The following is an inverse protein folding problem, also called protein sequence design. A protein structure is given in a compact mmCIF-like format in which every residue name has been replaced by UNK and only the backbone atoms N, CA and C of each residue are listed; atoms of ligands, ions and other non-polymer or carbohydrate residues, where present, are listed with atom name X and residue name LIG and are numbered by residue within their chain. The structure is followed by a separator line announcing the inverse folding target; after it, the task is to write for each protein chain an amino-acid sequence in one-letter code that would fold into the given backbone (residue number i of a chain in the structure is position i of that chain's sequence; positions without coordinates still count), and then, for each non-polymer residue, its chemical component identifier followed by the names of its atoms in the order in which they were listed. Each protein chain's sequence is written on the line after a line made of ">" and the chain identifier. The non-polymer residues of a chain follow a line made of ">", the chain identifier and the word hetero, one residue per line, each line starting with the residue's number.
data_IF_716725560394
#
_entry.id   IF_716725560394
#
_cell.length_a   1.000
_cell.length_b   1.000
_cell.length_c   1.000
_cell.angle_alpha   90.00
_cell.angle_beta   90.00
_cell.angle_gamma   90.00
#
_symmetry.space_group_name_H-M   'P 1'
#
loop_
_entity.id
_entity.type
_entity.pdbx_description
1 polymer ?
#
# COMPACT_ATOMS: atom_id res chain seq x y z
N UNK A 1 10.93 33.54 -19.03
CA UNK A 1 10.49 35.40 -19.60
C UNK A 1 9.33 35.96 -18.29
N UNK A 2 8.36 35.19 -17.94
CA UNK A 2 7.78 36.13 -16.57
C UNK A 2 7.99 36.28 -15.58
N UNK A 3 9.32 35.52 -14.90
CA UNK A 3 9.90 35.78 -13.66
C UNK A 3 11.19 36.90 -13.87
N UNK A 4 12.19 36.73 -15.07
CA UNK A 4 12.83 37.94 -15.73
C UNK A 4 12.64 39.57 -15.76
N UNK A 5 10.99 39.04 -16.47
CA UNK A 5 10.54 40.88 -16.52
C UNK A 5 9.61 41.18 -14.72
N UNK A 6 9.70 40.39 -14.12
CA UNK A 6 9.05 41.00 -12.51
C UNK A 6 10.11 40.92 -11.76
N UNK A 7 11.35 40.08 -11.90
CA UNK A 7 12.61 40.54 -10.90
C UNK A 7 12.35 39.26 -9.76
N UNK A 8 11.30 37.97 -9.86
CA UNK A 8 10.97 36.75 -9.20
C UNK A 8 12.20 36.13 -8.78
N UNK A 9 12.63 35.86 -7.65
CA UNK A 9 13.47 34.64 -7.10
C UNK A 9 12.87 33.68 -7.83
N UNK A 10 13.60 32.66 -8.42
CA UNK A 10 13.48 31.10 -8.38
C UNK A 10 12.55 30.50 -7.32
N UNK A 11 11.85 30.33 -6.96
CA UNK A 11 10.58 29.63 -5.60
C UNK A 11 11.33 27.91 -5.66
N UNK A 12 11.77 27.91 -4.28
CA UNK A 12 12.04 25.86 -4.00
C UNK A 12 11.36 25.14 -5.21
N UNK A 13 12.15 23.79 -5.63
CA UNK A 13 11.52 23.22 -6.31
C UNK A 13 9.91 22.26 -5.66
N UNK A 14 9.39 22.07 -6.54
CA UNK A 14 8.41 21.52 -6.31
C UNK A 14 7.03 22.52 -5.51
N UNK A 15 7.26 23.79 -5.44
CA UNK A 15 6.03 24.24 -4.45
C UNK A 15 4.71 24.86 -5.37
N UNK A 16 3.97 24.58 -4.97
CA UNK A 16 2.84 25.40 -6.07
C UNK A 16 2.43 26.82 -5.20
N UNK A 17 2.11 26.72 -4.24
CA UNK A 17 1.90 27.55 -2.88
C UNK A 17 2.76 28.18 -2.06
N UNK A 18 3.32 29.30 -2.85
CA UNK A 18 4.53 29.84 -1.70
C UNK A 18 4.13 30.63 -0.54
N UNK A 19 2.98 30.81 -0.34
CA UNK A 19 2.12 31.59 1.00
C UNK A 19 1.82 30.12 1.75
N UNK A 20 2.21 28.77 1.80
CA UNK A 20 2.05 28.31 2.58
C UNK A 20 3.32 27.47 3.05
N UNK A 21 3.06 27.61 4.14
CA UNK A 21 4.37 27.17 5.18
C UNK A 21 3.70 26.09 6.28
N UNK A 22 4.91 25.21 6.76
CA UNK A 22 4.51 24.68 7.79
C UNK A 22 4.13 24.65 8.95
N UNK A 23 4.26 26.41 9.39
CA UNK A 23 3.87 26.70 10.67
C UNK A 23 2.49 27.48 10.13
N UNK A 24 1.98 28.19 8.93
CA UNK A 24 0.41 28.52 8.63
C UNK A 24 -0.31 27.25 8.52
N UNK A 25 0.16 25.99 8.35
CA UNK A 25 -0.94 25.14 8.15
C UNK A 25 -1.66 24.55 9.38
N UNK A 26 -1.31 25.10 10.40
CA UNK A 26 -2.24 24.99 11.48
C UNK A 26 -3.03 25.87 11.75
N UNK A 27 -3.26 27.25 10.99
CA UNK A 27 -3.70 28.27 11.47
C UNK A 27 -5.12 28.71 10.73
N UNK A 28 -5.83 27.98 9.49
CA UNK A 28 -6.85 28.05 8.75
C UNK A 28 -6.92 26.63 7.61
N UNK A 29 -7.99 26.09 7.16
CA UNK A 29 -8.10 24.77 6.83
C UNK A 29 -7.90 25.08 5.04
N UNK A 30 -8.20 26.29 4.22
CA UNK A 30 -7.26 26.37 3.81
C UNK A 30 -5.78 26.68 3.19
N UNK A 31 -5.51 27.11 4.00
CA UNK A 31 -3.97 26.94 4.65
C UNK A 31 -3.00 25.62 4.51
N UNK A 32 -3.70 24.36 5.42
CA UNK A 32 -3.69 23.30 5.38
C UNK A 32 -3.66 22.51 4.19
N UNK A 33 -4.63 23.16 3.26
CA UNK A 33 -4.89 22.23 2.03
C UNK A 33 -4.08 22.15 0.95
N UNK A 34 -3.87 24.16 0.78
CA UNK A 34 -3.13 24.22 0.24
C UNK A 34 -1.37 23.94 0.50
N UNK A 35 -0.96 23.41 1.87
CA UNK A 35 0.15 22.88 2.36
C UNK A 35 0.21 21.24 1.87
N UNK A 36 -0.48 20.93 2.43
CA UNK A 36 -1.08 19.30 1.54
C UNK A 36 -0.63 19.23 -0.14
N UNK A 37 -1.60 19.97 -0.49
CA UNK A 37 -1.00 20.07 -2.33
C UNK A 37 0.09 20.21 -2.67
N UNK A 38 0.95 20.57 -1.90
CA UNK A 38 2.61 21.27 -1.86
C UNK A 38 3.44 20.26 -1.32
N UNK A 39 3.02 19.51 -0.33
CA UNK A 39 4.06 18.29 0.36
C UNK A 39 2.95 17.06 0.36
N UNK A 40 2.74 16.94 0.07
CA UNK A 40 1.19 15.45 0.26
C UNK A 40 2.17 14.34 0.17
N UNK A 41 2.54 14.55 -1.33
CA UNK A 41 3.36 13.38 -1.80
C UNK A 41 4.97 13.12 -0.57
N UNK A 42 5.52 14.38 -0.54
CA UNK A 42 6.64 13.97 0.20
C UNK A 42 6.71 13.64 1.45
N UNK A 43 5.23 14.17 2.51
CA UNK A 43 4.76 13.19 3.87
C UNK A 43 4.13 11.66 3.13
N UNK A 44 3.57 11.59 2.32
CA UNK A 44 2.68 10.29 2.21
C UNK A 44 3.23 9.23 0.99
N UNK A 45 4.24 9.60 0.09
CA UNK A 45 4.78 8.94 -0.98
C UNK A 45 4.88 7.26 -0.66
N UNK A 46 5.51 7.27 -0.05
CA UNK A 46 6.03 6.01 0.64
C UNK A 46 4.73 4.71 0.71
N UNK A 47 4.07 5.43 2.06
CA UNK A 47 2.63 4.74 2.22
C UNK A 47 1.59 4.77 0.71
N UNK A 48 1.47 5.82 -0.34
CA UNK A 48 1.08 5.89 -1.47
C UNK A 48 1.42 4.70 -2.44
N UNK A 49 2.87 4.55 -2.45
CA UNK A 49 3.76 4.22 -3.08
C UNK A 49 3.67 2.19 -3.05
N UNK A 50 3.25 1.68 -1.76
CA UNK A 50 2.87 0.75 -1.14
C UNK A 50 1.31 0.20 -1.22
N UNK A 51 0.61 1.26 -0.97
CA UNK A 51 -1.07 0.96 -1.89
C UNK A 51 -1.07 0.59 -3.17
N UNK A 52 -0.74 1.59 -4.13
CA UNK A 52 -0.06 1.63 -5.26
C UNK A 52 0.42 -0.04 -5.94
N UNK A 53 1.18 -0.49 -5.02
CA UNK A 53 1.94 -1.78 -5.35
C UNK A 53 0.70 -3.04 -5.21
N UNK A 54 0.08 -2.75 -4.19
CA UNK A 54 -0.69 -3.67 -3.64
C UNK A 54 -2.26 -3.82 -4.39
N UNK A 55 -2.73 -2.44 -4.80
CA UNK A 55 -3.35 -2.19 -5.64
C UNK A 55 -3.05 -2.70 -7.11
N UNK A 56 -2.15 -3.21 -7.78
CA UNK A 56 -1.53 -3.97 -9.22
C UNK A 56 -1.50 -5.15 -8.83
N UNK A 57 -0.99 -6.05 -7.33
CA UNK A 57 -0.61 -7.24 -7.45
C UNK A 57 -2.01 -7.82 -7.64
N UNK A 58 -3.23 -6.81 -7.24
CA UNK A 58 -4.67 -7.70 -7.28
C UNK A 58 -5.29 -7.44 -8.39
N UNK A 59 -4.84 -6.75 -9.19
CA UNK A 59 -5.34 -6.21 -10.41
C UNK A 59 -4.71 -7.40 -11.29
N UNK A 60 -3.43 -7.43 -11.31
CA UNK A 60 -2.37 -8.27 -12.11
C UNK A 60 -2.69 -9.72 -11.94
N UNK A 61 -2.51 -10.28 -10.94
CA UNK A 61 -2.77 -12.12 -10.50
C UNK A 61 -2.30 -12.87 -11.34
N UNK A 62 -0.69 -12.70 -11.62
CA UNK A 62 0.17 -13.23 -12.65
C UNK A 62 1.70 -13.44 -11.99
N UNK A 63 2.23 -13.38 -12.28
CA UNK A 63 3.81 -13.64 -12.36
C UNK A 63 4.05 -12.57 -10.96
N UNK A 64 4.19 -11.50 -11.98
CA UNK A 64 4.62 -10.33 -11.86
C UNK A 64 4.17 -9.72 -10.41
N UNK A 65 3.09 -10.07 -10.29
CA UNK A 65 2.02 -9.92 -8.80
C UNK A 65 3.10 -10.54 -7.89
N UNK A 66 3.28 -11.93 -8.17
CA UNK A 66 4.04 -12.41 -7.34
C UNK A 66 5.51 -11.92 -6.58
N UNK A 67 6.05 -10.92 -7.89
CA UNK A 67 7.67 -10.51 -7.66
C UNK A 67 7.27 -9.27 -6.89
N UNK A 68 5.81 -8.38 -7.39
CA UNK A 68 5.63 -7.32 -6.51
C UNK A 68 5.38 -7.37 -4.80
N UNK A 69 4.77 -8.56 -4.85
CA UNK A 69 4.75 -8.99 -3.35
C UNK A 69 6.14 -9.24 -2.80
N UNK A 70 6.61 -9.70 -3.09
CA UNK A 70 8.00 -9.85 -2.14
C UNK A 70 8.95 -8.77 -2.16
N UNK A 71 8.80 -8.12 -3.35
CA UNK A 71 8.81 -6.22 -3.40
C UNK A 71 8.29 -5.28 -2.09
N UNK A 72 7.40 -5.90 -1.82
CA UNK A 72 6.33 -5.17 -0.55
C UNK A 72 6.56 -6.03 0.83
N UNK A 73 6.69 -7.24 0.68
CA UNK A 73 7.44 -7.81 1.85
C UNK A 73 8.88 -6.93 2.20
N UNK A 74 10.13 -7.35 1.65
CA UNK A 74 10.89 -6.66 1.34
C UNK A 74 10.71 -5.04 2.34
N UNK A 75 10.58 -4.06 1.69
CA UNK A 75 9.89 -2.77 2.17
C UNK A 75 9.13 -2.49 3.35
N UNK A 76 8.12 -3.65 3.58
CA UNK A 76 7.79 -3.88 5.01
C UNK A 76 8.48 -4.55 6.48
N UNK A 77 9.47 -5.42 6.21
CA UNK A 77 10.42 -5.98 6.49
C UNK A 77 11.66 -4.24 7.59
N UNK A 78 11.94 -4.33 6.44
CA UNK A 78 12.74 -2.96 6.36
C UNK A 78 12.77 -1.20 6.97
N UNK A 79 11.23 -1.38 6.76
CA UNK A 79 10.69 -0.29 6.95
C UNK A 79 10.79 1.25 6.18
N UNK A 80 10.46 2.77 6.14
CA UNK A 80 11.07 3.50 5.51
C UNK A 80 12.21 3.70 5.52
N UNK A 81 12.74 3.87 6.17
CA UNK A 81 14.01 4.63 6.54
C UNK A 81 15.19 4.06 6.39
N UNK A 82 15.18 2.30 5.84
CA UNK A 82 16.33 1.38 5.75
C UNK A 82 15.53 1.29 4.10
N UNK A 83 14.52 0.72 3.86
CA UNK A 83 13.88 1.07 2.36
C UNK A 83 14.51 2.16 1.70
N UNK A 84 14.32 3.33 1.39
CA UNK A 84 15.20 4.58 0.96
C UNK A 84 16.77 3.75 0.96
N UNK A 85 17.32 3.08 1.20
CA UNK A 85 19.04 2.87 0.50
C UNK A 85 18.25 1.66 -0.47
N UNK A 86 17.44 0.88 -0.72
CA UNK A 86 17.22 -0.09 -2.15
C UNK A 86 16.51 0.09 -3.02
N UNK A 87 15.45 0.99 -2.40
CA UNK A 87 14.91 2.10 -3.73
C UNK A 87 15.19 2.21 -4.56
N UNK A 88 16.39 2.54 -4.98
CA UNK A 88 16.77 3.19 -6.20
C UNK A 88 17.09 1.58 -7.32
N UNK A 89 17.35 0.59 -6.64
CA UNK A 89 17.36 -1.03 -7.05
C UNK A 89 15.85 -1.15 -7.62
N UNK A 90 14.70 -0.99 -6.55
CA UNK A 90 13.37 -1.25 -7.36
C UNK A 90 13.09 -0.16 -8.06
N UNK A 91 13.06 0.75 -8.29
CA UNK A 91 13.39 2.08 -9.50
C UNK A 91 13.57 1.71 -10.47
N UNK A 92 14.77 0.88 -10.88
CA UNK A 92 15.93 0.45 -11.57
C UNK A 92 15.12 -0.72 -12.44
N UNK A 93 14.57 -1.36 -11.26
CA UNK A 93 13.78 -3.19 -11.81
C UNK A 93 12.54 -2.56 -12.23
N UNK A 94 11.98 -1.95 -11.71
CA UNK A 94 10.78 -1.31 -12.58
C UNK A 94 10.72 -0.86 -14.03
N UNK A 95 11.83 0.27 -14.12
CA UNK A 95 12.44 0.53 -15.29
C UNK A 95 12.72 0.34 -16.48
N UNK A 96 13.29 -1.18 -16.13
CA UNK A 96 13.53 -2.46 -16.83
C UNK A 96 12.08 -3.82 -17.48
N UNK A 97 11.30 -3.75 -16.27
CA UNK A 97 10.56 -4.76 -16.66
C UNK A 97 9.41 -4.43 -17.45
N UNK A 98 9.00 -2.59 -16.99
CA UNK A 98 8.01 -1.94 -18.13
C UNK A 98 8.00 -2.03 -19.52
N UNK A 99 9.04 -1.88 -20.41
CA UNK A 99 9.42 -2.02 -21.57
C UNK A 99 9.73 -3.60 -21.85
N UNK A 100 9.63 -4.57 -20.58
CA UNK A 100 10.09 -5.87 -21.10
C UNK A 100 8.54 -6.60 -21.72
N UNK A 101 7.60 -6.04 -20.57
CA UNK A 101 5.84 -6.19 -20.52
C UNK A 101 5.91 -5.95 -21.41
N UNK A 102 5.87 -4.47 -21.84
CA UNK A 102 5.24 -3.99 -23.15
C UNK A 102 5.66 -4.71 -24.53
N UNK A 103 7.10 -5.28 -24.85
CA UNK A 103 7.82 -5.69 -25.64
C UNK A 103 7.10 -7.40 -25.88
N UNK A 104 6.98 -7.89 -24.42
CA UNK A 104 5.35 -8.91 -24.67
C UNK A 104 4.39 -8.96 -24.77
N UNK A 105 3.64 -7.81 -24.76
CA UNK A 105 2.39 -7.46 -25.31
C UNK A 105 2.20 -7.33 -26.90
N UNK A 106 3.40 -6.66 -27.04
CA UNK A 106 3.29 -6.39 -29.20
C UNK A 106 3.66 -7.51 -29.83
N UNK A 107 4.45 -8.68 -28.96
CA UNK A 107 4.74 -10.27 -29.64
C UNK A 107 5.68 -9.42 -30.80
N UNK A 108 5.94 -10.38 -31.71
CA UNK A 108 6.23 -11.10 -32.88
C UNK A 108 5.59 -10.23 -34.41
N UNK A 109 5.98 -9.31 -35.01
CA UNK A 109 5.49 -8.70 -36.13
C UNK A 109 4.36 -10.06 -36.80
N UNK A 110 3.18 -10.00 -37.19
CA UNK A 110 2.39 -10.73 -37.62
C UNK A 110 3.05 -11.60 -39.07
N UNK A 111 3.38 -10.70 -39.96
CA UNK A 111 4.12 -11.09 -41.13
C UNK A 111 5.38 -12.34 -40.95
N UNK A 112 5.77 -12.41 -39.80
CA UNK A 112 7.02 -13.45 -39.31
C UNK A 112 6.24 -14.80 -40.15
N UNK A 113 5.28 -15.41 -39.12
CA UNK A 113 4.38 -16.52 -39.58
C UNK A 113 5.36 -17.53 -38.48
N UNK A 114 6.08 -16.85 -37.27
CA UNK A 114 6.33 -17.97 -36.83
C UNK A 114 6.01 -17.94 -35.35
N UNK A 115 5.69 -18.97 -34.26
CA UNK A 115 5.34 -19.48 -33.53
C UNK A 115 6.12 -19.59 -32.09
N UNK A 116 5.62 -18.92 -31.74
CA UNK A 116 6.58 -19.04 -29.72
C UNK A 116 6.94 -20.00 -29.73
N UNK A 117 8.31 -20.32 -28.90
CA UNK A 117 9.32 -21.04 -28.58
C UNK A 117 7.87 -22.16 -27.05
N UNK A 118 7.60 -21.05 -26.29
CA UNK A 118 7.26 -21.74 -25.60
C UNK A 118 5.43 -22.78 -25.71
N UNK A 119 4.92 -22.10 -27.16
CA UNK A 119 3.26 -23.01 -27.32
C UNK A 119 3.51 -24.57 -27.43
N UNK A 120 4.50 -24.93 -27.39
CA UNK A 120 4.52 -25.88 -27.43
C UNK A 120 5.05 -27.00 -26.21
N UNK A 121 5.48 -26.23 -25.22
CA UNK A 121 6.24 -27.03 -23.97
C UNK A 121 5.38 -26.45 -22.94
N UNK A 122 4.82 -25.36 -22.79
CA UNK A 122 3.93 -25.04 -22.15
C UNK A 122 2.84 -25.12 -21.58
N UNK A 123 2.06 -25.45 -20.69
CA UNK A 123 0.68 -25.20 -20.90
C UNK A 123 -0.17 -24.07 -21.51
N UNK A 124 -1.01 -23.88 -21.61
CA UNK A 124 -1.50 -22.49 -22.42
C UNK A 124 -1.78 -21.87 -21.17
N UNK A 125 -2.79 -22.25 -20.49
CA UNK A 125 -3.01 -21.50 -19.31
C UNK A 125 -1.72 -21.03 -18.15
N UNK A 126 -0.86 -21.95 -18.02
CA UNK A 126 0.62 -21.35 -17.33
C UNK A 126 1.16 -20.48 -18.36
N UNK A 127 1.14 -20.75 -19.55
CA UNK A 127 2.44 -19.39 -20.19
C UNK A 127 1.09 -18.24 -20.22
N UNK A 128 -0.08 -18.13 -20.03
CA UNK A 128 -0.60 -16.78 -19.75
C UNK A 128 -0.97 -16.18 -18.40
N UNK A 129 -0.50 -17.53 -17.13
CA UNK A 129 -0.31 -17.02 -16.00
C UNK A 129 0.92 -16.63 -16.08
N UNK A 130 2.10 -17.01 -16.80
CA UNK A 130 3.73 -16.16 -16.94
C UNK A 130 3.74 -15.17 -17.84
N UNK A 131 2.46 -14.49 -18.01
CA UNK A 131 2.30 -13.16 -18.83
C UNK A 131 3.24 -13.49 -20.66
N UNK A 132 2.93 -14.33 -20.41
CA UNK A 132 3.80 -15.07 -21.40
C UNK A 132 2.93 -14.13 -23.23
N UNK A 133 3.17 -14.14 -23.83
CA UNK A 133 2.69 -13.64 -25.41
C UNK A 133 1.98 -15.01 -26.02
N UNK A 134 0.56 -14.91 -26.28
CA UNK A 134 0.55 -16.09 -27.07
C UNK A 134 -0.91 -15.59 -28.47
N UNK A 135 -0.80 -16.00 -29.30
CA UNK A 135 -1.29 -15.26 -30.36
C UNK A 135 -3.09 -15.61 -30.41
N UNK A 136 -3.10 -16.48 -29.39
CA UNK A 136 -4.65 -17.06 -29.37
C UNK A 136 -5.23 -16.77 -27.80
N UNK A 137 -4.75 -15.90 -27.32
CA UNK A 137 -5.15 -15.33 -25.80
C UNK A 137 -4.15 -14.14 -25.48
N UNK A 138 -4.62 -13.17 -26.25
CA UNK A 138 -3.39 -11.91 -25.88
C UNK A 138 -3.66 -11.31 -24.36
N UNK A 139 -2.68 -10.73 -23.69
CA UNK A 139 -2.84 -10.95 -22.47
C UNK A 139 -3.30 -8.72 -22.90
N UNK A 140 -4.48 -8.68 -21.88
CA UNK A 140 -5.04 -7.08 -21.43
C UNK A 140 -3.54 -6.09 -21.59
N UNK A 141 -3.33 -5.26 -22.58
CA UNK A 141 -2.81 -3.83 -22.32
C UNK A 141 -2.79 -3.25 -21.67
N UNK A 142 -3.99 -3.34 -20.62
CA UNK A 142 -4.57 -1.91 -19.80
C UNK A 142 -3.96 -2.16 -18.61
N UNK A 143 -3.96 -3.62 -18.30
CA UNK A 143 -2.42 -3.98 -16.94
C UNK A 143 -1.57 -3.75 -17.20
N UNK A 144 -0.56 -3.00 -17.94
CA UNK A 144 0.31 -1.97 -18.21
C UNK A 144 0.58 -0.71 -17.67
N UNK A 145 -1.35 0.09 -17.92
CA UNK A 145 -1.49 1.32 -17.62
C UNK A 145 -1.01 1.08 -15.75
N UNK A 146 -1.05 0.25 -14.87
CA UNK A 146 -1.20 -0.23 -13.61
C UNK A 146 0.15 -0.19 -12.91
N UNK A 147 1.17 -0.93 -14.15
CA UNK A 147 2.70 -0.79 -13.68
C UNK A 147 3.30 0.57 -14.15
N UNK A 148 3.28 1.31 -15.44
CA UNK A 148 3.55 2.60 -15.22
C UNK A 148 2.82 3.36 -14.15
N UNK A 149 2.08 3.43 -13.32
CA UNK A 149 1.68 4.28 -12.42
C UNK A 149 2.57 4.25 -11.10
N UNK A 150 2.51 2.82 -10.75
CA UNK A 150 3.86 2.17 -9.98
C UNK A 150 4.89 2.90 -10.29
N UNK A 151 5.66 2.68 -11.45
CA UNK A 151 6.45 3.23 -11.85
C UNK A 151 6.88 4.85 -11.44
N UNK A 152 5.61 5.63 -11.86
CA UNK A 152 5.61 6.57 -11.58
C UNK A 152 5.73 7.42 -10.14
N UNK A 153 4.93 6.32 -9.33
CA UNK A 153 5.16 6.81 -7.93
C UNK A 153 6.24 6.57 -7.16
N UNK A 154 6.80 5.31 -7.90
CA UNK A 154 8.04 4.93 -7.28
C UNK A 154 9.61 6.01 -7.74
N UNK A 155 9.19 6.90 -8.94
CA UNK A 155 10.03 7.34 -9.30
C UNK A 155 9.76 8.72 -8.36
N UNK A 156 8.96 9.09 -8.34
CA UNK A 156 8.24 10.32 -7.20
C UNK A 156 8.85 10.11 -6.15
N UNK A 157 8.66 8.95 -5.56
CA UNK A 157 9.58 8.59 -4.51
C UNK A 157 10.71 8.79 -3.93
N UNK A 158 11.50 8.18 -5.19
CA UNK A 158 12.99 8.40 -5.00
C UNK A 158 13.42 9.79 -5.26
N UNK A 159 12.77 10.64 -5.75
CA UNK A 159 13.10 11.74 -5.32
C UNK A 159 13.18 12.60 -4.21
N UNK A 160 11.86 12.34 -3.72
CA UNK A 160 11.35 12.58 -2.26
C UNK A 160 12.86 12.13 -1.40
N UNK A 161 13.47 10.34 -1.39
CA UNK A 161 14.47 10.09 -0.63
C UNK A 161 15.73 11.06 -1.08
N UNK A 162 15.96 11.35 -2.32
CA UNK A 162 17.05 12.29 -2.75
C UNK A 162 16.84 13.44 -1.97
N UNK A 163 16.11 13.78 -1.62
CA UNK A 163 16.43 15.31 -0.88
C UNK A 163 15.96 15.29 0.34
N UNK A 164 15.61 14.06 1.20
CA UNK A 164 15.71 13.96 2.09
C UNK A 164 17.24 13.34 2.87
N UNK A 165 17.68 12.87 1.98
CA UNK A 165 19.35 12.49 1.85
C UNK A 165 20.64 13.79 1.88
N UNK A 166 19.90 14.65 1.03
CA UNK A 166 20.45 15.97 0.96
C UNK A 166 19.93 16.49 1.99
N UNK A 167 18.93 16.65 2.27
CA UNK A 167 18.63 17.63 3.74
C UNK A 167 19.40 17.13 5.06
N UNK A 168 19.90 15.87 5.15
CA UNK A 168 20.63 15.19 6.18
C UNK A 168 21.99 15.64 6.03
N UNK A 169 22.41 15.46 4.99
CA UNK A 169 23.87 15.99 4.51
C UNK A 169 24.27 17.38 4.80
N UNK A 170 23.14 18.18 4.49
CA UNK A 170 23.34 19.85 4.58
C UNK A 170 23.31 19.75 6.18
N UNK A 171 22.29 19.20 7.21
CA UNK A 171 22.12 19.29 8.21
C UNK A 171 23.28 18.58 9.18
N UNK A 172 24.10 17.75 8.63
CA UNK A 172 25.49 17.20 9.41
C UNK A 172 26.56 17.98 9.06
N UNK A 173 26.37 18.59 8.11
CA UNK A 173 27.39 19.86 7.62
C UNK A 173 27.22 20.98 8.78
N UNK A 174 25.90 21.23 8.75
CA UNK A 174 25.72 22.77 9.59
C UNK A 174 25.91 22.33 11.01
N UNK A 175 25.37 21.31 11.61
CA UNK A 175 25.74 20.75 12.80
C UNK A 175 27.12 20.57 13.50
N UNK A 176 28.17 20.31 12.38
CA UNK A 176 29.42 20.07 13.02
C UNK A 176 29.95 21.68 12.61
N UNK A 177 29.23 22.49 12.34
CA UNK A 177 29.59 24.02 12.76
C UNK A 177 28.69 24.64 13.50
N UNK A 178 27.52 23.92 14.22
CA UNK A 178 26.47 24.56 15.25
C UNK A 178 26.94 23.76 16.79
N UNK A 179 27.84 22.69 16.51
CA UNK A 179 27.84 22.09 18.27
C UNK A 179 29.15 23.13 18.58
N UNK A 180 29.53 24.50 18.17
CA UNK A 180 29.77 25.75 18.93
C UNK A 180 28.88 26.59 19.57
N UNK A 181 27.58 26.64 19.53
CA UNK A 181 25.92 27.48 19.82
C UNK A 181 24.96 26.64 19.60
N UNK A 182 24.76 26.31 21.37
CA UNK A 182 23.51 25.99 21.86
C UNK A 182 22.03 25.33 21.36
N UNK A 183 21.32 24.39 21.54
CA UNK A 183 20.41 23.88 21.72
C UNK A 183 19.23 23.98 20.55
N UNK A 184 19.15 22.85 19.90
CA UNK A 184 17.91 22.71 19.04
C UNK A 184 16.79 23.14 19.52
N UNK A 185 15.97 24.35 19.16
CA UNK A 185 14.65 24.55 19.57
C UNK A 185 13.84 23.20 18.66
N UNK A 186 12.90 22.18 19.32
CA UNK A 186 12.28 21.32 18.81
C UNK A 186 10.50 21.88 18.56
N UNK A 187 10.46 22.39 17.76
CA UNK A 187 9.18 22.80 16.99
C UNK A 187 8.14 21.67 17.94
N UNK A 188 7.19 21.71 18.82
CA UNK A 188 6.35 20.92 19.45
C UNK A 188 4.69 21.69 18.39
N UNK A 189 3.96 21.09 17.91
CA UNK A 189 3.02 20.74 17.38
C UNK A 189 2.09 21.74 18.46
N UNK A 190 0.93 22.47 18.18
CA UNK A 190 0.13 23.14 18.94
C UNK A 190 -1.10 21.90 19.45
N UNK A 191 -1.42 22.59 20.78
CA UNK A 191 -2.32 21.57 21.02
C UNK A 191 -3.70 21.86 20.48
N UNK A 192 -4.41 20.64 19.76
CA UNK A 192 -5.62 20.98 19.02
C UNK A 192 -6.89 20.27 19.36
N UNK A 193 -6.87 19.80 20.62
CA UNK A 193 -8.15 18.91 21.57
C UNK A 193 -8.99 19.94 21.75
N UNK A 194 -9.30 20.90 22.00
CA UNK A 194 -9.79 22.51 22.54
C UNK A 194 -10.97 22.27 21.05
N UNK A 195 -10.62 21.70 20.16
CA UNK A 195 -11.69 21.85 18.92
C UNK A 195 -12.74 23.06 18.45
N UNK A 196 -11.45 24.29 18.46
CA UNK A 196 -11.99 25.58 17.95
C UNK A 196 -12.33 25.40 16.40
N UNK A 197 -11.34 25.27 15.60
CA UNK A 197 -11.40 25.46 14.52
C UNK A 197 -12.22 24.46 13.85
N UNK A 198 -12.78 24.74 12.31
CA UNK A 198 -13.12 23.57 11.65
C UNK A 198 -11.90 22.40 11.06
N UNK A 199 -10.33 23.04 11.41
CA UNK A 199 -9.26 22.03 10.62
C UNK A 199 -8.88 21.29 12.46
N UNK A 200 -9.28 21.88 13.22
CA UNK A 200 -9.03 20.92 14.51
C UNK A 200 -10.30 19.61 14.76
N UNK A 201 -11.45 20.73 14.82
CA UNK A 201 -12.34 19.21 14.50
C UNK A 201 -11.91 18.02 13.04
N UNK A 202 -11.03 18.16 12.10
CA UNK A 202 -10.76 17.33 11.55
C UNK A 202 -9.78 16.59 11.93
N UNK A 203 -9.11 17.38 12.51
CA UNK A 203 -7.81 16.47 13.24
C UNK A 203 -8.15 15.62 14.29
N UNK A 204 -9.25 15.79 15.08
CA UNK A 204 -9.75 15.31 16.46
C UNK A 204 -10.38 14.14 15.60
N UNK A 205 -11.14 14.23 14.17
CA UNK A 205 -11.86 13.30 13.89
C UNK A 205 -10.99 12.12 13.20
N UNK A 206 -9.63 12.60 12.48
CA UNK A 206 -8.98 11.36 11.97
C UNK A 206 -8.46 11.06 12.74
N UNK A 207 -7.77 11.67 14.18
CA UNK A 207 -6.66 10.72 14.67
C UNK A 207 -6.92 10.01 16.12
N UNK A 208 -8.56 10.21 16.22
CA UNK A 208 -9.26 9.87 17.56
C UNK A 208 -9.98 8.79 16.69
N UNK A 209 -11.00 8.79 15.59
CA UNK A 209 -12.23 7.88 15.22
C UNK A 209 -11.60 7.27 13.90
N UNK A 210 -10.49 7.43 13.50
CA UNK A 210 -9.88 6.27 12.14
C UNK A 210 -9.47 4.76 12.68
N UNK A 211 -9.54 4.88 13.58
CA UNK A 211 -9.04 3.93 14.75
C UNK A 211 -10.24 2.67 14.59
N UNK A 212 -11.45 3.43 14.94
CA UNK A 212 -12.56 2.50 15.07
C UNK A 212 -12.87 2.21 13.52
N UNK A 213 -12.56 2.83 12.33
CA UNK A 213 -13.10 2.87 11.03
C UNK A 213 -12.09 1.91 10.49
N UNK A 214 -10.56 2.17 10.79
CA UNK A 214 -10.19 0.79 10.30
C UNK A 214 -10.23 -0.67 10.95
N UNK A 215 -10.80 -0.86 12.10
CA UNK A 215 -10.93 -1.87 12.78
C UNK A 215 -12.69 -2.44 12.22
N UNK A 216 -13.39 -1.46 11.68
CA UNK A 216 -14.72 -1.76 11.17
C UNK A 216 -14.77 -2.22 9.46
N UNK A 217 -13.61 -1.85 9.23
CA UNK A 217 -13.23 -2.29 7.26
C UNK A 217 -12.81 -3.70 7.75
N UNK A 218 -11.53 -3.81 8.33
CA UNK A 218 -11.72 -5.10 8.93
C UNK A 218 -12.23 -6.19 8.98
N UNK A 219 -12.95 -5.83 9.55
CA UNK A 219 -14.73 -6.29 10.25
C UNK A 219 -15.06 -6.67 9.20
N UNK A 220 -15.53 -6.17 7.70
CA UNK A 220 -16.40 -6.10 6.84
C UNK A 220 -15.29 -6.76 5.87
N UNK A 221 -14.34 -7.04 5.49
CA UNK A 221 -13.43 -7.99 5.40
C UNK A 221 -13.65 -9.51 5.56
N UNK A 222 -13.44 -9.69 6.76
CA UNK A 222 -13.69 -10.72 7.08
C UNK A 222 -14.73 -11.31 6.74
N UNK A 223 -15.75 -10.64 7.03
CA UNK A 223 -17.85 -10.82 6.59
C UNK A 223 -17.47 -10.77 4.65
N UNK A 224 -17.02 -10.78 3.84
CA UNK A 224 -16.56 -10.70 2.46
C UNK A 224 -16.44 -11.74 2.12
N UNK A 225 -15.91 -12.69 2.67
CA UNK A 225 -15.37 -14.11 1.99
C UNK A 225 -15.00 -15.12 3.50
N UNK A 226 -15.82 -16.18 3.11
CA UNK A 226 -15.20 -17.12 4.14
C UNK A 226 -13.84 -17.77 3.42
N UNK A 227 -12.83 -17.38 4.73
CA UNK A 227 -11.29 -18.49 4.07
C UNK A 227 -10.65 -18.45 5.49
N UNK A 228 -9.88 -19.42 5.44
CA UNK A 228 -8.95 -19.82 6.68
C UNK A 228 -7.79 -18.54 7.07
N UNK A 229 -7.94 -17.43 6.30
CA UNK A 229 -7.18 -16.47 6.42
C UNK A 229 -7.90 -15.45 7.03
N UNK A 230 -9.26 -15.56 6.79
CA UNK A 230 -10.13 -14.75 7.72
C UNK A 230 -10.17 -14.84 9.08
N UNK A 231 -9.61 -16.26 9.65
CA UNK A 231 -9.85 -16.31 11.20
C UNK A 231 -8.72 -15.51 12.06
N UNK A 232 -7.42 -15.57 11.42
CA UNK A 232 -6.55 -14.68 12.10
C UNK A 232 -7.07 -12.80 12.38
N UNK A 233 -7.58 -12.77 11.11
CA UNK A 233 -8.45 -11.43 11.16
C UNK A 233 -8.87 -10.98 12.32
N UNK A 234 -10.13 -12.02 12.66
CA UNK A 234 -11.21 -12.31 13.27
C UNK A 234 -10.29 -11.99 14.63
N UNK A 235 -9.23 -12.89 15.05
CA UNK A 235 -8.31 -13.30 16.76
C UNK A 235 -7.98 -11.58 16.73
N UNK A 236 -7.45 -10.97 15.39
CA UNK A 236 -7.09 -9.61 15.56
C UNK A 236 -8.19 -8.63 15.80
N UNK A 237 -8.84 -8.98 15.08
CA UNK A 237 -9.96 -7.79 15.34
C UNK A 237 -10.77 -7.72 17.26
N UNK A 238 -10.91 -8.69 17.22
CA UNK A 238 -11.62 -9.05 19.22
C UNK A 238 -10.40 -8.61 19.61
N UNK A 239 -9.03 -8.89 19.21
CA UNK A 239 -7.99 -8.61 20.02
C UNK A 239 -8.23 -7.22 20.51
N UNK A 240 -7.76 -6.15 19.28
CA UNK A 240 -8.05 -4.64 19.59
C UNK A 240 -9.46 -4.14 20.20
N UNK A 241 -10.37 -4.56 19.63
CA UNK A 241 -12.00 -4.63 20.40
C UNK A 241 -11.89 -4.51 21.71
N UNK A 242 -11.43 -5.49 21.95
CA UNK A 242 -11.24 -5.98 23.54
C UNK A 242 -10.62 -4.89 24.49
N UNK A 243 -9.31 -4.23 24.03
CA UNK A 243 -8.60 -3.70 24.45
C UNK A 243 -9.08 -2.48 24.37
N UNK A 244 -9.60 -1.83 23.17
CA UNK A 244 -9.98 -0.79 22.41
C UNK A 244 -8.92 0.42 22.85
N UNK A 245 -9.24 1.53 23.99
CA UNK A 245 -8.71 2.91 23.78
C UNK A 245 -7.47 2.91 24.57
N UNK A 246 -8.12 1.41 25.75
CA UNK A 246 -6.87 1.10 26.78
C UNK A 246 -5.16 0.89 26.14
N UNK A 247 -5.36 0.30 24.76
CA UNK A 247 -4.17 0.17 24.18
C UNK A 247 -3.54 1.85 23.63
N UNK A 248 -3.99 3.07 23.94
CA UNK A 248 -3.32 4.12 23.88
C UNK A 248 -2.57 4.81 25.01
N UNK A 249 -3.06 3.95 26.10
CA UNK A 249 -2.14 4.33 27.62
C UNK A 249 -1.27 3.31 27.82
N UNK A 250 -0.85 1.97 26.42
CA UNK A 250 0.29 1.22 26.29
C UNK A 250 1.52 2.17 25.76
N UNK A 251 2.50 1.80 26.15
CA UNK A 251 4.34 2.42 25.90
C UNK A 251 3.85 2.51 24.11
N UNK A 252 4.00 3.73 23.54
CA UNK A 252 3.99 3.35 21.88
C UNK A 252 4.54 2.40 21.62
N UNK A 253 6.13 1.97 21.70
CA UNK A 253 7.17 1.14 21.13
C UNK A 253 6.10 -0.28 21.35
N UNK A 254 5.37 -0.70 22.08
CA UNK A 254 4.77 -1.83 22.33
C UNK A 254 2.99 -1.89 21.09
N UNK A 255 2.35 -0.45 21.34
CA UNK A 255 1.47 -0.50 20.02
C UNK A 255 1.94 -0.73 18.71
N UNK A 256 3.14 0.06 18.71
CA UNK A 256 3.98 -0.10 17.28
C UNK A 256 3.61 -1.35 16.50
N UNK A 257 4.67 -2.40 17.47
CA UNK A 257 4.64 -3.72 17.00
C UNK A 257 3.94 -4.59 16.98
N UNK A 258 3.03 -4.23 17.58
CA UNK A 258 1.73 -5.14 17.96
C UNK A 258 0.97 -4.96 16.46
N UNK A 259 0.49 -3.36 15.98
CA UNK A 259 0.05 -3.05 14.39
C UNK A 259 1.37 -3.64 13.39
N UNK A 260 2.37 -3.35 13.97
CA UNK A 260 3.32 -3.97 12.45
C UNK A 260 3.30 -5.61 12.28
N UNK A 261 2.59 -6.49 13.83
CA UNK A 261 2.63 -7.78 13.21
C UNK A 261 1.18 -7.40 11.95
N UNK A 262 0.05 -6.90 13.02
CA UNK A 262 -1.15 -7.32 11.93
C UNK A 262 -1.09 -6.20 10.52
N UNK A 263 -0.27 -5.67 10.50
CA UNK A 263 0.27 -5.21 8.90
C UNK A 263 1.21 -6.48 8.15
N UNK A 264 2.01 -7.00 8.67
CA UNK A 264 2.63 -8.68 8.53
C UNK A 264 1.58 -9.66 8.22
N UNK A 265 0.72 -9.62 9.20
CA UNK A 265 -0.36 -10.66 8.88
C UNK A 265 -1.39 -10.64 7.55
N UNK A 266 -1.92 -9.14 7.37
CA UNK A 266 -2.58 -9.00 5.91
C UNK A 266 -1.65 -9.16 4.84
N UNK A 267 -0.40 -8.60 4.76
CA UNK A 267 0.48 -9.30 4.15
C UNK A 267 0.47 -10.71 3.35
N UNK A 268 1.30 -11.01 4.73
CA UNK A 268 1.03 -13.18 4.51
C UNK A 268 -0.39 -13.60 3.33
N UNK A 269 -1.54 -12.56 3.92
CA UNK A 269 -2.75 -13.19 3.71
C UNK A 269 -2.77 -12.56 1.94
N UNK A 270 -2.22 -11.92 1.55
CA UNK A 270 -2.39 -11.42 0.36
C UNK A 270 -1.17 -12.11 -0.72
N UNK A 271 0.19 -11.92 0.37
CA UNK A 271 0.95 -13.44 -0.92
C UNK A 271 0.41 -14.24 -0.74
N UNK A 272 -0.56 -15.26 0.29
CA UNK A 272 -0.72 -16.48 0.29
C UNK A 272 -1.64 -16.59 -0.75
N UNK A 273 -2.83 -15.53 -0.84
CA UNK A 273 -3.92 -15.95 -2.11
C UNK A 273 -2.96 -15.30 -3.43
N UNK A 274 -1.78 -14.30 -3.53
CA UNK A 274 -1.25 -14.71 -5.14
C UNK A 274 -0.68 -15.73 -5.24
N UNK A 275 0.12 -16.58 -4.25
CA UNK A 275 0.63 -17.69 -4.71
C UNK A 275 -0.96 -19.08 -5.19
N UNK A 276 -1.79 -18.86 -4.46
CA UNK A 276 -3.26 -19.67 -4.90
C UNK A 276 -3.31 -19.28 -6.38
N UNK A 277 -3.34 -18.07 -6.54
CA UNK A 277 -4.31 -18.02 -8.01
C UNK A 277 -3.64 -18.70 -9.02
N UNK A 278 -1.97 -18.90 -8.79
CA UNK A 278 -1.19 -19.79 -9.81
C UNK A 278 -1.68 -20.96 -10.06
N UNK A 279 -2.10 -21.83 -8.27
CA UNK A 279 -2.78 -22.73 -8.51
C UNK A 279 -4.43 -23.46 -8.72
N UNK A 280 -5.45 -21.73 -8.95
CA UNK A 280 -5.99 -21.69 -9.48
C UNK A 280 -6.59 -21.64 -10.64
N UNK A 281 -5.87 -21.17 -11.03
CA UNK A 281 -5.64 -20.34 -12.48
C UNK A 281 -5.18 -21.65 -13.49
N UNK A 282 -3.98 -22.19 -13.40
CA UNK A 282 -3.10 -23.12 -13.89
C UNK A 282 -3.94 -24.26 -14.15
N UNK A 283 -4.15 -25.11 -12.86
CA UNK A 283 -4.38 -26.39 -12.54
C UNK A 283 -5.55 -26.26 -12.56
N UNK A 284 -7.01 -25.33 -12.72
CA UNK A 284 -8.34 -25.42 -12.24
C UNK A 284 -9.07 -26.60 -12.26
N UNK A 285 -8.63 -26.96 -13.81
CA UNK A 285 -9.20 -28.70 -13.76
C UNK A 285 -8.63 -29.49 -12.53
N UNK A 286 -7.66 -29.80 -12.72
CA UNK A 286 -6.65 -30.90 -11.75
C UNK A 286 -7.44 -30.41 -10.72
N UNK A 287 -7.61 -29.34 -9.86
CA UNK A 287 -8.48 -28.61 -8.78
C UNK A 287 -8.96 -29.12 -8.33
N UNK A 288 -10.32 -28.87 -9.36
CA UNK A 288 -11.97 -29.71 -9.28
C UNK A 288 -11.95 -31.12 -9.36
N UNK A 289 -10.90 -32.02 -10.14
CA UNK A 289 -11.49 -33.11 -10.03
C UNK A 289 -10.94 -34.17 -9.13
N UNK A 290 -10.00 -33.70 -8.36
CA UNK A 290 -8.70 -33.81 -7.06
C UNK A 290 -9.85 -33.67 -5.84
N UNK A 291 -10.93 -32.39 -5.97
CA UNK A 291 -11.43 -31.84 -5.03
C UNK A 291 -12.49 -32.47 -4.60
N UNK A 292 -12.74 -33.67 -4.41
CA UNK A 292 -13.93 -34.71 -4.29
C UNK A 292 -15.27 -33.19 -3.27
N UNK A 293 -14.71 -33.23 -2.18
CA UNK A 293 -15.86 -31.79 -1.56
C UNK A 293 -15.06 -30.34 -1.71
N UNK A 294 -16.22 -29.72 -2.11
CA UNK A 294 -15.25 -28.16 -2.30
C UNK A 294 -15.04 -27.55 -1.25
N UNK A 295 -14.96 -27.84 -0.03
CA UNK A 295 -14.23 -26.89 1.37
C UNK A 295 -12.97 -26.96 1.12
N UNK A 296 -11.61 -27.44 -0.09
CA UNK A 296 -10.39 -26.91 0.23
C UNK A 296 -10.70 -25.91 -0.66
N UNK A 297 -11.22 -25.20 -1.71
CA UNK A 297 -11.65 -24.75 -3.14
C UNK A 297 -12.37 -23.31 -2.18
N UNK A 298 -13.21 -23.42 -1.02
CA UNK A 298 -14.32 -22.54 -0.10
C UNK A 298 -12.83 -22.09 0.90
N UNK A 299 -12.48 -23.08 1.38
CA UNK A 299 -11.37 -22.65 2.71
C UNK A 299 -10.18 -21.81 2.55
N UNK A 300 -9.25 -22.28 1.29
CA UNK A 300 -8.24 -21.39 0.25
C UNK A 300 -8.94 -20.04 0.08
N UNK A 301 -10.20 -20.21 -0.46
CA UNK A 301 -10.70 -18.78 -0.87
C UNK A 301 -9.69 -19.24 -2.53
N UNK A 302 -9.84 -20.24 -3.32
CA UNK A 302 -8.89 -20.32 -4.58
C UNK A 302 -9.53 -20.45 -5.68
N UNK A 303 -9.95 -19.31 -6.38
CA UNK A 303 -10.54 -19.13 -7.46
C UNK A 303 -9.86 -17.98 -8.71
N UNK A 304 -9.84 -18.20 -9.79
CA UNK A 304 -9.17 -17.36 -10.62
C UNK A 304 -10.22 -16.20 -11.39
N UNK A 305 -9.77 -15.24 -10.52
CA UNK A 305 -10.03 -13.88 -10.93
C UNK A 305 -10.29 -13.56 -12.38
N UNK A 306 -9.79 -13.96 -13.44
CA UNK A 306 -9.29 -13.79 -15.00
C UNK A 306 -9.93 -14.63 -15.76
N UNK A 307 -10.75 -15.49 -15.16
CA UNK A 307 -11.71 -16.60 -16.06
C UNK A 307 -11.73 -16.45 -17.35
N UNK A 308 -12.21 -15.28 -17.77
CA UNK A 308 -12.77 -15.15 -19.51
C UNK A 308 -11.54 -14.88 -20.00
N UNK A 309 -10.08 -15.25 -19.57
CA UNK A 309 -8.48 -15.33 -20.56
C UNK A 309 -8.06 -16.59 -20.41
N UNK A 310 -8.90 -17.37 -19.41
CA UNK A 310 -8.20 -18.71 -19.18
C UNK A 310 -9.06 -19.98 -20.24
N UNK A 311 -8.06 -21.24 -21.20
CA UNK A 311 -9.03 -22.05 -21.77
C UNK A 311 -9.23 -22.95 -20.55
N UNK A 312 -10.62 -22.84 -20.55
CA UNK A 312 -10.76 -23.83 -19.78
C UNK A 312 -12.48 -23.31 -18.83
N UNK A 313 -13.49 -23.72 -19.63
CA UNK A 313 -14.97 -22.94 -19.45
C UNK A 313 -15.01 -24.13 -17.89
N UNK A 314 -15.52 -23.97 -16.46
CA UNK A 314 -15.50 -24.65 -15.67
C UNK A 314 -16.78 -25.69 -15.98
N UNK A 315 -16.84 -26.83 -16.18
CA UNK A 315 -17.80 -28.23 -16.24
C UNK A 315 -18.94 -27.41 -15.63
N UNK A 316 -20.14 -27.14 -15.87
CA UNK A 316 -21.27 -26.82 -15.33
C UNK A 316 -21.92 -28.20 -14.68
N UNK A 317 -20.99 -29.25 -14.09
CA UNK A 317 -21.92 -30.56 -13.73
C UNK A 317 -21.28 -31.32 -12.77
N UNK A 318 -20.19 -30.11 -11.78
CA UNK A 318 -20.40 -30.82 -10.06
C UNK A 318 -20.71 -29.63 -9.56
N UNK A 319 -21.93 -30.00 -7.94
CA UNK A 319 -22.39 -29.65 -7.32
C UNK A 319 -21.45 -28.27 -6.43
N UNK A 320 -20.18 -27.46 -7.21
CA UNK A 320 -19.67 -27.50 -6.71
C UNK A 320 -19.82 -25.65 -6.83
N UNK A 321 -20.66 -24.68 -5.48
CA UNK A 321 -20.75 -23.47 -5.43
C UNK A 321 -19.83 -22.83 -5.41
N UNK A 322 -18.49 -22.10 -6.60
CA UNK A 322 -17.52 -21.60 -6.14
C UNK A 322 -17.57 -20.33 -5.87
N UNK A 323 -16.82 -19.64 -4.38
CA UNK A 323 -17.54 -18.33 -4.50
C UNK A 323 -16.61 -17.31 -5.31
N UNK A 324 -17.92 -16.13 -5.48
CA UNK A 324 -17.48 -15.03 -6.38
C UNK A 324 -16.51 -13.98 -6.86
N UNK A 325 -15.94 -14.33 -5.25
CA UNK A 325 -14.58 -13.16 -5.66
C UNK A 325 -13.46 -13.64 -4.31
N UNK A 326 -12.36 -13.10 -4.40
CA UNK A 326 -11.62 -13.92 -3.62
C UNK A 326 -11.25 -12.73 -2.67
N UNK A 327 -11.86 -11.87 -2.44
CA UNK A 327 -12.06 -10.95 -1.54
C UNK A 327 -10.81 -10.08 -1.34
N UNK A 328 -9.81 -10.11 -2.35
CA UNK A 328 -8.67 -9.52 -3.02
C UNK A 328 -8.93 -8.03 -2.41
N UNK A 329 -9.65 -7.33 -3.34
CA UNK A 329 -9.96 -6.08 -3.64
C UNK A 329 -10.10 -5.49 -2.06
N UNK A 330 -10.77 -6.16 -1.13
CA UNK A 330 -11.08 -5.93 0.21
C UNK A 330 -9.99 -6.08 1.09
N UNK A 331 -8.81 -6.86 0.77
CA UNK A 331 -7.64 -6.95 1.63
C UNK A 331 -6.80 -5.75 1.06
N UNK A 332 -6.62 -5.17 0.02
CA UNK A 332 -6.53 -3.87 -0.61
C UNK A 332 -6.51 -2.64 0.32
N UNK A 333 -7.91 -3.12 0.35
CA UNK A 333 -8.71 -1.77 1.06
C UNK A 333 -8.16 -1.60 2.50
N UNK A 334 -8.39 -2.76 3.31
CA UNK A 334 -7.90 -3.35 4.40
C UNK A 334 -6.39 -3.02 4.78
N UNK A 335 -5.52 -3.40 4.12
CA UNK A 335 -3.99 -3.24 4.06
C UNK A 335 -3.66 -1.54 3.54
N UNK A 336 -4.55 -0.47 2.95
CA UNK A 336 -4.81 0.70 2.89
C UNK A 336 -4.71 1.49 4.10
N UNK A 337 -5.89 0.81 4.88
CA UNK A 337 -6.42 1.61 6.21
C UNK A 337 -5.57 1.54 7.05
N UNK A 338 -4.83 0.04 7.19
CA UNK A 338 -3.96 -0.58 7.96
C UNK A 338 -2.31 0.47 8.10
N UNK A 339 -2.23 0.50 7.11
CA UNK A 339 -1.04 1.44 6.26
C UNK A 339 -1.11 3.27 7.11
N UNK A 340 -2.58 3.64 6.80
CA UNK A 340 -2.66 5.13 7.18
C UNK A 340 -2.82 4.79 8.79
N UNK A 341 -3.38 3.95 9.44
CA UNK A 341 -3.61 4.04 10.93
C UNK A 341 -2.60 3.95 11.21
N UNK A 342 -1.21 3.13 11.03
CA UNK A 342 0.58 3.11 11.41
C UNK A 342 0.97 4.08 11.19
N UNK A 343 0.66 5.58 10.01
CA UNK A 343 0.75 6.39 10.08
C UNK A 343 0.15 7.39 10.93
N UNK A 344 -0.66 7.24 11.23
CA UNK A 344 -1.53 8.05 12.52
C UNK A 344 -0.46 7.59 13.60
N UNK A 345 -0.29 6.93 14.32
CA UNK A 345 0.26 6.36 15.43
C UNK A 345 1.68 6.77 15.45
N UNK A 346 2.20 7.04 14.56
CA UNK A 346 3.89 7.36 13.76
C UNK A 346 3.70 8.72 14.23
N UNK A 347 2.55 9.31 13.92
CA UNK A 347 2.79 11.26 14.06
C UNK A 347 2.98 11.68 15.07
N UNK A 348 3.64 13.03 15.67
CA UNK A 348 3.52 13.63 16.72
C UNK A 348 2.40 14.64 16.95
N UNK A 349 1.12 14.83 16.57
CA UNK A 349 -0.46 14.60 16.90
C UNK A 349 -0.86 13.96 17.76
N UNK A 350 -0.49 12.78 17.40
CA UNK A 350 -1.03 11.44 18.11
C UNK A 350 -0.72 11.40 19.45
N UNK A 351 0.55 12.49 20.02
CA UNK A 351 0.77 12.53 21.08
C UNK A 351 0.21 12.95 22.27
N UNK A 352 -0.65 14.05 21.62
CA UNK A 352 -1.53 15.48 22.10
C UNK A 352 -3.17 14.51 22.65
N UNK A 353 -3.34 13.70 21.68
CA UNK A 353 -4.46 12.13 21.78
C UNK A 353 -4.45 11.37 23.26
N UNK A 354 -3.04 11.04 23.14
CA UNK A 354 -2.62 10.17 23.76
C UNK A 354 -2.51 11.06 25.35
N UNK A 355 -2.47 12.10 25.95
CA UNK A 355 -2.26 13.02 26.70
C UNK A 355 -4.23 12.94 27.28
N UNK A 356 -5.01 13.89 26.34
CA UNK A 356 -5.79 13.59 26.77
C UNK A 356 -6.82 12.14 27.04
N UNK A 357 -6.85 11.23 26.54
CA UNK A 357 -7.24 9.63 26.93
C UNK A 357 -6.79 9.33 28.35
N UNK A 358 -5.20 10.63 28.82
CA UNK A 358 -4.94 9.89 30.03
C UNK A 358 -5.47 10.84 30.60
N UNK A 359 -5.76 11.74 30.66
CA UNK A 359 -6.40 12.96 31.50
C UNK A 359 -7.99 12.12 32.08
N UNK A 360 -8.27 11.85 30.79
CA UNK A 360 -9.75 11.29 30.96
C UNK A 360 -10.07 10.54 32.10
N UNK A 361 -8.89 9.37 31.77
CA UNK A 361 -8.88 7.93 32.57
C UNK A 361 -8.67 8.57 33.73
N UNK A 362 -7.94 9.21 34.17
CA UNK A 362 -7.35 9.68 35.65
C UNK A 362 -8.40 10.48 36.29
N UNK A 363 -9.44 11.16 35.56
CA UNK A 363 -10.94 11.57 36.10
C UNK A 363 -12.25 10.90 36.14
N UNK A 364 -11.71 9.72 35.51
CA UNK A 364 -12.71 8.67 35.88
C UNK A 364 -12.49 7.40 37.09
N UNK A 365 -10.81 7.94 37.76
CA UNK A 365 -10.28 7.67 38.86
C UNK A 365 -11.06 7.96 39.93
N UNK A 366 -10.97 9.46 39.72
CA UNK A 366 -11.79 10.49 41.13
C UNK A 366 -12.99 10.56 41.06
#
# INVERSE_FOLDING_TARGET
>A
LYRIRRNLMEPEPGILFESASRQKADDDMLQCVKYLFNRFFYHFGWEVSLVVMVVNMAVRCDVTSVIYALWLGSFLALGRQSSAVIWPVYVGFLAFLLPVQYLLVLGWPPGLCLAYPWTKVLDPNLSHWLYLTDVSFPSDPKLLLGDFFQLLFACCQENVYGLERYSWTAEETEQSRQTRRGSRVKFSTPDFMWNITWLDFCKVTLFQHMYWVTLAVVYITVQSTVSIFNFGFILWCFFFLWHGQALYLQPRKKLLRLWKLFICYNYLTLLAKVCLQVVACVWQDYVTQYTSNCLPLQLLSMFCLRNSTYSGKPQTGMDCVAPDDTGLAMDCACFTFLLTQYRIFTSEYFRHVVRDHREQSEMAYR
#
